data_IF_623051786340
#
_entry.id   IF_623051786340
#
_cell.length_a   1.000
_cell.length_b   1.000
_cell.length_c   1.000
_cell.angle_alpha   90.00
_cell.angle_beta   90.00
_cell.angle_gamma   90.00
#
_symmetry.space_group_name_H-M   'P 1'
#
loop_
_entity.id
_entity.type
_entity.pdbx_description
1 polymer ?
#
# COMPACT_ATOMS: atom_id res chain seq x y z
N UNK A 1 36.05 0.31 -56.02
CA UNK A 1 35.12 0.46 -57.63
C UNK A 1 33.96 -0.18 -57.26
N UNK A 2 32.53 1.03 -57.31
CA UNK A 2 31.98 1.56 -57.54
C UNK A 2 30.56 0.33 -57.96
N UNK A 3 29.67 0.67 -57.41
CA UNK A 3 28.17 0.96 -58.10
C UNK A 3 26.79 1.07 -57.03
N UNK A 4 26.68 2.56 -57.10
CA UNK A 4 25.28 2.56 -56.40
C UNK A 4 24.62 2.61 -57.55
N UNK A 5 22.84 2.54 -57.45
CA UNK A 5 21.80 2.83 -58.07
C UNK A 5 20.74 3.07 -57.43
N UNK A 6 19.81 4.03 -57.56
CA UNK A 6 18.80 4.41 -56.52
C UNK A 6 17.14 3.77 -57.16
N UNK A 7 16.30 3.78 -56.50
CA UNK A 7 14.44 4.46 -57.02
C UNK A 7 14.01 3.36 -57.31
N UNK A 8 12.98 3.54 -56.15
CA UNK A 8 11.73 3.41 -56.75
C UNK A 8 10.53 3.76 -55.43
N UNK A 9 9.94 4.95 -55.33
CA UNK A 9 8.85 5.26 -55.77
C UNK A 9 7.53 4.83 -54.28
N UNK A 10 7.47 6.06 -53.70
CA UNK A 10 6.61 5.98 -52.48
C UNK A 10 4.76 6.47 -53.58
N UNK A 11 4.15 5.55 -53.71
CA UNK A 11 2.77 6.17 -54.00
C UNK A 11 1.99 6.26 -52.88
N UNK A 12 1.69 7.22 -52.22
CA UNK A 12 0.32 7.40 -51.32
C UNK A 12 -0.89 6.90 -51.83
N UNK A 13 -1.59 6.31 -51.17
CA UNK A 13 -2.70 6.12 -50.98
C UNK A 13 -3.65 6.98 -49.77
N UNK A 14 -4.80 6.74 -49.93
CA UNK A 14 -5.94 7.99 -49.49
C UNK A 14 -6.49 7.93 -48.34
N UNK A 15 -6.66 8.89 -47.65
CA UNK A 15 -6.78 9.03 -46.12
C UNK A 15 -8.20 8.99 -46.19
N UNK A 16 -8.85 7.89 -45.01
CA UNK A 16 -10.13 7.83 -45.16
C UNK A 16 -10.26 8.07 -43.54
N UNK A 17 -11.05 8.89 -43.75
CA UNK A 17 -12.34 9.32 -42.38
C UNK A 17 -12.69 8.29 -42.39
N UNK A 18 -13.00 7.89 -40.84
CA UNK A 18 -14.31 7.31 -40.20
C UNK A 18 -14.40 8.35 -39.06
N UNK A 19 -15.75 9.00 -39.61
CA UNK A 19 -16.83 8.63 -38.57
C UNK A 19 -17.02 8.39 -37.03
N UNK A 20 -17.25 9.65 -36.50
CA UNK A 20 -17.84 9.86 -35.12
C UNK A 20 -19.17 9.07 -34.99
N UNK A 21 -18.57 7.93 -34.03
CA UNK A 21 -20.03 6.92 -33.20
C UNK A 21 -20.00 8.15 -31.87
N UNK A 22 -21.23 8.51 -31.85
CA UNK A 22 -22.64 9.27 -31.03
C UNK A 22 -22.17 8.49 -29.39
N UNK A 23 -21.73 8.89 -28.58
CA UNK A 23 -22.26 8.39 -26.82
C UNK A 23 -23.48 8.39 -26.14
N UNK A 24 -24.37 7.37 -26.39
CA UNK A 24 -25.61 7.33 -25.40
C UNK A 24 -25.46 7.67 -24.19
N UNK A 25 -26.07 9.11 -23.90
CA UNK A 25 -26.62 9.39 -22.45
C UNK A 25 -27.21 8.18 -21.24
N UNK A 26 -26.47 8.24 -20.55
CA UNK A 26 -27.11 7.29 -19.34
C UNK A 26 -27.87 8.44 -18.28
N UNK A 27 -28.87 8.35 -18.24
CA UNK A 27 -30.14 8.48 -17.32
C UNK A 27 -29.59 8.04 -15.76
N UNK A 28 -29.06 9.17 -15.22
CA UNK A 28 -29.01 9.55 -13.61
C UNK A 28 -30.26 9.37 -13.21
N UNK A 29 -31.42 8.50 -12.29
CA UNK A 29 -31.99 8.17 -11.37
C UNK A 29 -31.66 8.09 -10.34
N UNK A 30 -32.33 9.46 -9.91
CA UNK A 30 -32.07 9.82 -8.67
C UNK A 30 -33.24 9.02 -7.65
N UNK A 31 -33.13 9.00 -6.32
CA UNK A 31 -34.38 8.01 -5.52
C UNK A 31 -34.62 9.59 -5.01
N UNK A 32 -35.67 9.82 -5.06
CA UNK A 32 -36.77 10.77 -3.89
C UNK A 32 -36.81 10.23 -2.58
N UNK A 33 -36.34 11.21 -1.65
CA UNK A 33 -36.55 11.43 -0.40
C UNK A 33 -38.15 11.50 -0.24
N UNK A 34 -38.89 10.94 0.21
CA UNK A 34 -40.21 10.98 0.85
C UNK A 34 -39.99 11.53 2.07
N UNK A 35 -40.89 12.54 2.28
CA UNK A 35 -41.22 13.34 3.54
C UNK A 35 -42.76 12.69 4.02
N UNK A 36 -42.50 11.92 5.01
CA UNK A 36 -43.68 12.12 5.69
C UNK A 36 -43.89 12.88 6.77
N UNK A 37 -44.83 13.87 6.54
CA UNK A 37 -45.35 14.58 7.47
C UNK A 37 -46.68 13.93 8.44
N UNK A 38 -46.57 13.89 9.38
CA UNK A 38 -47.68 13.78 10.30
C UNK A 38 -47.79 13.63 11.41
N UNK A 39 -47.78 14.07 13.01
CA UNK A 39 -49.43 14.88 13.39
C UNK A 39 -48.79 15.96 14.48
N UNK A 40 -49.85 16.63 14.39
CA UNK A 40 -50.08 17.82 15.52
C UNK A 40 -51.01 17.04 16.53
N UNK A 41 -50.87 17.18 17.76
CA UNK A 41 -51.55 16.60 19.05
C UNK A 41 -51.60 18.16 20.13
N UNK A 42 -52.12 19.03 19.83
CA UNK A 42 -52.16 19.86 20.97
C UNK A 42 -53.17 19.23 21.63
N UNK A 43 -52.90 19.39 23.23
CA UNK A 43 -52.92 19.16 24.09
C UNK A 43 -52.79 20.50 25.19
N UNK A 44 -54.30 21.59 25.20
CA UNK A 44 -54.25 22.73 26.28
C UNK A 44 -54.70 21.84 27.52
N UNK A 45 -54.23 21.94 28.16
CA UNK A 45 -54.78 21.88 29.94
C UNK A 45 -53.81 23.01 30.81
N UNK A 46 -55.00 24.16 31.17
CA UNK A 46 -54.95 25.25 31.94
C UNK A 46 -55.27 24.65 33.50
N UNK A 47 -54.32 25.92 34.32
CA UNK A 47 -54.64 26.13 35.50
C UNK A 47 -53.86 25.26 36.73
N UNK A 48 -53.22 25.25 37.28
CA UNK A 48 -53.52 26.02 38.85
C UNK A 48 -51.72 27.22 39.85
N UNK A 49 -52.19 27.91 40.19
CA UNK A 49 -51.11 28.94 40.77
C UNK A 49 -51.08 28.01 42.28
N UNK A 50 -49.55 27.47 42.70
CA UNK A 50 -49.59 27.67 44.20
C UNK A 50 -48.29 27.97 44.49
N UNK A 51 -47.97 29.33 45.21
CA UNK A 51 -47.13 30.04 45.67
C UNK A 51 -46.19 29.63 46.75
N UNK A 52 -45.34 28.32 46.55
CA UNK A 52 -44.72 27.71 47.23
C UNK A 52 -43.31 28.71 47.10
N UNK A 53 -42.83 29.21 48.36
CA UNK A 53 -41.66 30.36 48.39
C UNK A 53 -40.85 29.23 49.14
N UNK A 54 -40.11 28.44 48.30
CA UNK A 54 -39.03 27.40 49.07
C UNK A 54 -37.53 27.59 48.81
N UNK A 55 -36.77 28.55 50.15
CA UNK A 55 -35.74 29.02 50.12
C UNK A 55 -34.85 27.91 49.14
N UNK A 56 -34.54 27.75 48.48
CA UNK A 56 -33.62 26.68 47.50
C UNK A 56 -31.92 26.85 48.30
N UNK A 57 -31.63 26.60 48.85
CA UNK A 57 -30.25 26.47 49.40
C UNK A 57 -29.10 26.52 48.22
N UNK A 58 -28.70 27.41 48.44
CA UNK A 58 -27.19 27.92 47.24
C UNK A 58 -26.47 26.76 46.93
N UNK A 59 -27.36 26.40 45.70
CA UNK A 59 -26.56 25.19 45.17
C UNK A 59 -25.52 25.79 45.05
N UNK A 60 -23.99 25.37 45.51
CA UNK A 60 -22.78 25.30 45.02
C UNK A 60 -22.53 25.34 43.57
N UNK A 61 -22.20 26.31 43.19
CA UNK A 61 -22.26 26.72 41.41
C UNK A 61 -21.18 25.85 41.00
N UNK A 62 -20.99 24.82 40.78
CA UNK A 62 -20.35 23.85 39.52
C UNK A 62 -19.44 24.88 39.33
N UNK A 63 -17.65 24.56 39.17
CA UNK A 63 -16.76 25.62 38.80
C UNK A 63 -17.21 25.73 37.38
N UNK A 64 -17.28 26.43 36.85
CA UNK A 64 -18.04 26.80 35.68
C UNK A 64 -16.67 27.02 34.36
N UNK A 65 -16.28 25.68 33.91
CA UNK A 65 -15.47 25.50 32.99
C UNK A 65 -13.66 26.06 33.71
N UNK A 66 -13.38 25.15 34.27
CA UNK A 66 -11.85 24.62 34.35
C UNK A 66 -10.95 24.89 32.76
N UNK A 67 -10.67 26.38 32.06
CA UNK A 67 -10.07 26.52 31.43
C UNK A 67 -9.48 25.27 31.45
N UNK A 68 -9.22 24.60 29.94
CA UNK A 68 -8.64 23.53 30.35
C UNK A 68 -7.03 24.02 29.25
N UNK A 69 -6.24 23.81 30.52
CA UNK A 69 -4.71 24.48 30.15
C UNK A 69 -4.49 23.49 29.19
N UNK A 70 -3.60 24.60 27.85
CA UNK A 70 -3.15 23.75 27.06
C UNK A 70 -1.70 23.59 27.64
N UNK A 71 -0.78 22.55 27.14
CA UNK A 71 -0.01 22.04 27.83
C UNK A 71 1.12 21.61 26.73
N UNK A 72 2.56 21.93 26.62
CA UNK A 72 3.77 21.51 25.33
C UNK A 72 4.19 19.94 26.73
N UNK A 73 4.31 19.32 25.61
CA UNK A 73 4.97 18.08 25.47
C UNK A 73 6.08 18.02 24.30
N UNK A 74 7.39 17.45 24.20
CA UNK A 74 8.04 17.56 23.59
C UNK A 74 8.64 15.86 23.39
N UNK A 75 8.24 15.01 22.36
CA UNK A 75 8.80 13.31 22.20
C UNK A 75 9.42 13.63 21.02
N UNK A 76 10.62 12.98 22.03
CA UNK A 76 11.75 12.39 20.85
C UNK A 76 11.71 10.64 20.28
N UNK A 77 11.47 10.31 19.35
CA UNK A 77 11.71 9.29 18.76
C UNK A 77 13.09 8.55 18.23
N UNK A 78 12.85 7.69 18.92
CA UNK A 78 14.15 6.80 18.60
C UNK A 78 14.49 5.99 17.52
N UNK A 79 13.25 5.25 16.97
CA UNK A 79 13.45 4.55 15.82
C UNK A 79 12.60 4.81 14.78
N UNK A 80 11.64 5.51 14.64
CA UNK A 80 11.08 5.88 13.44
C UNK A 80 10.84 7.81 13.18
N UNK A 81 10.59 7.73 12.22
CA UNK A 81 10.89 9.12 11.99
C UNK A 81 9.60 10.33 12.34
N UNK A 82 10.13 11.46 13.08
CA UNK A 82 9.53 12.53 13.52
C UNK A 82 8.44 12.62 12.40
N UNK A 83 8.78 13.14 11.03
CA UNK A 83 7.82 13.30 9.65
C UNK A 83 6.66 12.34 9.73
N UNK A 84 7.21 11.61 9.85
CA UNK A 84 5.96 10.39 9.68
C UNK A 84 5.09 10.36 10.77
N UNK A 85 5.38 10.80 11.97
CA UNK A 85 4.37 10.43 13.03
C UNK A 85 3.62 11.67 13.05
N UNK A 86 3.79 12.69 12.41
CA UNK A 86 3.14 13.61 12.28
C UNK A 86 1.61 13.53 11.85
N UNK A 87 1.32 12.49 11.18
CA UNK A 87 0.11 12.25 10.64
C UNK A 87 -0.62 11.42 11.20
N UNK A 88 0.17 10.60 12.02
CA UNK A 88 -0.68 9.88 13.25
C UNK A 88 -1.00 10.93 14.40
N UNK A 89 -0.69 11.67 14.80
CA UNK A 89 -0.85 12.81 15.67
C UNK A 89 -1.99 13.08 15.16
N UNK A 90 -1.77 14.40 14.35
CA UNK A 90 -2.68 15.06 13.24
C UNK A 90 -4.01 14.78 13.61
N UNK A 91 -5.26 13.80 13.59
CA UNK A 91 -6.08 13.27 13.95
C UNK A 91 -6.55 12.99 15.55
N UNK A 92 -5.90 13.41 16.00
CA UNK A 92 -5.97 13.20 17.66
C UNK A 92 -5.70 14.28 18.12
N UNK A 93 -5.14 15.44 17.64
CA UNK A 93 -4.88 16.84 18.08
C UNK A 93 -6.80 17.64 18.45
N UNK A 94 -6.58 18.09 19.87
CA UNK A 94 -7.73 18.44 19.64
C UNK A 94 -8.06 20.00 19.04
N UNK A 95 -9.25 20.67 19.37
CA UNK A 95 -9.07 22.38 17.99
C UNK A 95 -8.52 22.86 18.27
N UNK A 96 -7.81 23.08 19.80
CA UNK A 96 -6.41 23.93 20.44
C UNK A 96 -5.26 23.57 20.22
N UNK A 97 -5.22 21.83 19.49
CA UNK A 97 -3.67 21.59 19.38
C UNK A 97 -3.06 21.72 18.46
N UNK A 98 -1.99 21.98 18.96
CA UNK A 98 -0.45 22.28 17.54
C UNK A 98 0.21 20.86 17.85
N UNK A 99 0.84 20.20 16.61
CA UNK A 99 2.54 19.75 16.28
C UNK A 99 3.47 20.26 15.50
N UNK A 100 4.20 20.35 16.24
CA UNK A 100 5.66 20.80 15.22
C UNK A 100 6.83 19.80 15.30
N UNK A 101 7.12 20.18 14.19
CA UNK A 101 8.73 19.29 14.18
C UNK A 101 9.85 19.60 13.90
N UNK A 102 11.06 19.60 15.36
CA UNK A 102 12.30 19.58 15.76
C UNK A 102 12.85 19.15 14.50
N UNK A 103 13.64 19.55 13.35
CA UNK A 103 14.24 18.94 12.28
C UNK A 103 15.33 18.32 13.04
N UNK A 104 16.17 18.78 13.56
CA UNK A 104 17.83 18.26 14.45
C UNK A 104 17.63 17.38 15.01
N UNK A 105 16.77 16.87 15.82
CA UNK A 105 16.63 16.38 16.74
C UNK A 105 15.03 14.93 17.22
N UNK A 106 14.89 14.56 15.63
CA UNK A 106 13.58 13.67 15.23
C UNK A 106 12.61 13.83 16.81
N UNK A 107 12.36 15.03 16.70
CA UNK A 107 11.55 15.47 18.14
C UNK A 107 10.33 15.92 17.71
N UNK A 108 8.77 15.42 18.31
CA UNK A 108 7.63 16.49 17.71
C UNK A 108 7.59 17.35 19.11
N UNK A 109 7.08 17.90 19.10
CA UNK A 109 6.35 19.42 20.00
C UNK A 109 4.78 19.40 19.86
N UNK A 110 4.49 19.06 20.81
CA UNK A 110 3.15 18.68 20.84
C UNK A 110 2.65 19.58 22.05
N UNK A 111 1.55 20.28 21.45
CA UNK A 111 0.41 21.58 22.10
C UNK A 111 -0.73 21.21 22.22
N UNK A 112 -1.23 20.74 23.36
CA UNK A 112 -2.80 20.05 23.52
C UNK A 112 -3.33 20.29 24.99
N UNK A 113 -4.39 19.97 24.96
CA UNK A 113 -4.94 19.91 26.32
C UNK A 113 -4.68 18.68 26.51
N UNK A 114 -4.65 17.69 27.76
CA UNK A 114 -4.00 16.77 28.81
C UNK A 114 -4.82 15.52 28.42
N UNK A 115 -6.18 15.76 27.90
CA UNK A 115 -6.93 14.31 27.81
C UNK A 115 -6.49 14.23 25.85
N UNK A 116 -6.30 15.47 25.51
CA UNK A 116 -5.43 14.67 23.68
C UNK A 116 -4.07 14.12 23.74
N UNK A 117 -3.34 14.79 25.23
CA UNK A 117 -1.86 14.13 24.99
C UNK A 117 -1.89 12.99 25.52
N UNK A 118 -2.64 12.08 26.84
CA UNK A 118 -2.81 10.79 27.09
C UNK A 118 -3.78 10.03 25.98
N UNK A 119 -4.25 10.64 25.23
CA UNK A 119 -4.40 9.38 23.19
C UNK A 119 -3.12 9.64 22.56
N UNK A 120 -2.61 10.37 22.79
CA UNK A 120 -1.19 10.40 21.52
C UNK A 120 -0.27 10.24 22.02
N UNK A 121 0.36 9.94 22.91
CA UNK A 121 1.38 9.19 23.89
C UNK A 121 1.75 7.63 23.74
N UNK A 122 0.41 7.57 23.74
CA UNK A 122 0.61 5.80 23.58
C UNK A 122 0.80 5.42 22.15
N UNK A 123 0.18 6.07 21.30
CA UNK A 123 -0.19 6.01 19.86
C UNK A 123 1.43 6.35 19.90
N UNK A 124 2.08 7.43 19.59
CA UNK A 124 3.63 7.67 19.14
C UNK A 124 4.35 6.57 20.22
N UNK A 125 4.13 6.07 21.14
CA UNK A 125 5.09 4.77 21.91
C UNK A 125 4.85 3.17 21.03
N UNK A 126 3.63 3.55 20.43
CA UNK A 126 3.26 2.25 19.87
C UNK A 126 3.72 2.07 18.18
N UNK A 127 4.21 3.22 17.83
CA UNK A 127 4.70 3.41 16.87
C UNK A 127 6.46 3.71 16.94
N UNK A 128 7.14 4.09 17.44
CA UNK A 128 8.23 4.27 17.69
C UNK A 128 9.03 3.05 18.28
N UNK A 129 8.85 1.25 17.65
CA UNK A 129 9.20 0.90 17.89
C UNK A 129 10.62 0.37 16.79
N UNK A 130 11.37 -0.84 17.40
CA UNK A 130 12.83 -0.87 16.75
C UNK A 130 12.10 -1.51 15.14
N UNK A 131 12.62 -0.90 14.36
CA UNK A 131 12.17 -1.69 12.95
C UNK A 131 12.75 -3.18 12.96
N UNK A 132 11.67 -3.76 12.36
CA UNK A 132 12.19 -5.70 12.29
C UNK A 132 13.00 -5.82 10.52
N UNK A 133 13.81 -6.64 11.16
CA UNK A 133 14.30 -7.21 9.83
C UNK A 133 13.53 -7.67 9.18
N UNK A 134 13.54 -7.84 7.37
CA UNK A 134 12.82 -8.87 6.69
C UNK A 134 13.53 -9.67 5.67
N UNK A 135 13.07 -10.40 5.38
CA UNK A 135 14.12 -10.88 4.15
C UNK A 135 13.01 -11.65 3.26
N UNK A 136 13.21 -11.01 1.92
CA UNK A 136 12.09 -11.61 0.52
C UNK A 136 12.76 -11.86 -0.58
N UNK A 137 12.49 -13.14 -0.40
CA UNK A 137 13.02 -14.23 -1.31
C UNK A 137 12.25 -13.46 -3.28
N UNK A 138 13.31 -13.42 -3.83
CA UNK A 138 12.31 -13.26 -5.27
C UNK A 138 12.66 -14.29 -6.41
N UNK A 139 12.44 -15.03 -6.71
CA UNK A 139 12.24 -15.95 -7.63
C UNK A 139 11.88 -15.54 -9.35
N UNK A 140 12.73 -15.49 -10.62
CA UNK A 140 11.92 -15.50 -11.64
C UNK A 140 11.94 -16.52 -12.38
N UNK A 141 10.72 -17.03 -12.59
CA UNK A 141 10.75 -18.25 -13.12
C UNK A 141 9.68 -17.92 -15.03
N UNK A 142 10.99 -18.82 -15.73
CA UNK A 142 9.87 -19.04 -17.14
C UNK A 142 9.13 -20.17 -17.06
N UNK A 143 7.72 -20.20 -16.99
CA UNK A 143 7.00 -21.60 -17.35
C UNK A 143 6.68 -21.60 -19.34
N UNK A 144 6.91 -22.71 -19.73
CA UNK A 144 6.73 -23.12 -20.87
C UNK A 144 5.40 -24.45 -21.04
N UNK A 145 5.23 -24.70 -22.51
CA UNK A 145 4.42 -25.15 -22.98
C UNK A 145 5.53 -26.23 -23.93
N UNK A 146 5.70 -27.35 -23.60
CA UNK A 146 6.54 -28.24 -24.58
C UNK A 146 5.80 -29.03 -25.19
N UNK A 147 5.87 -29.09 -26.65
CA UNK A 147 5.05 -29.83 -27.51
C UNK A 147 6.06 -30.81 -28.59
N UNK A 148 7.33 -31.03 -27.92
CA UNK A 148 8.33 -31.95 -28.46
C UNK A 148 8.98 -32.56 -26.99
N UNK A 149 8.70 -33.44 -26.66
CA UNK A 149 9.95 -34.76 -25.66
C UNK A 149 10.13 -33.64 -24.26
N UNK A 150 9.47 -34.44 -23.47
CA UNK A 150 10.34 -34.24 -22.19
C UNK A 150 11.68 -34.36 -21.50
N UNK A 151 12.80 -33.39 -22.41
CA UNK A 151 13.62 -33.05 -21.72
C UNK A 151 13.72 -32.34 -20.18
N UNK A 152 13.95 -33.73 -19.47
CA UNK A 152 14.04 -33.10 -18.11
C UNK A 152 15.14 -32.68 -17.69
N UNK A 153 14.86 -31.12 -18.28
CA UNK A 153 16.09 -30.10 -17.61
C UNK A 153 16.13 -29.80 -16.16
N UNK A 154 16.92 -30.61 -15.84
CA UNK A 154 16.53 -30.71 -13.82
C UNK A 154 16.69 -28.97 -14.06
N UNK A 155 15.64 -28.57 -13.33
CA UNK A 155 15.17 -27.27 -12.90
C UNK A 155 15.41 -26.96 -11.91
N UNK A 156 16.72 -25.91 -11.38
CA UNK A 156 17.48 -25.78 -10.43
C UNK A 156 16.14 -24.90 -9.30
N UNK A 157 14.68 -25.59 -9.79
CA UNK A 157 13.60 -24.95 -8.74
C UNK A 157 13.56 -25.80 -7.23
N UNK A 158 13.95 -25.82 -6.15
CA UNK A 158 13.23 -26.62 -5.28
C UNK A 158 12.11 -27.54 -5.92
N UNK A 159 12.29 -28.68 -5.34
CA UNK A 159 11.14 -29.31 -6.10
C UNK A 159 9.84 -29.62 -5.18
N UNK A 160 9.96 -28.93 -4.35
CA UNK A 160 8.28 -28.55 -3.69
C UNK A 160 7.31 -27.83 -4.60
N UNK A 161 8.43 -26.94 -4.67
CA UNK A 161 8.02 -25.37 -5.91
C UNK A 161 7.69 -25.81 -7.08
N UNK A 162 8.12 -26.39 -7.81
CA UNK A 162 8.12 -27.73 -8.80
C UNK A 162 6.94 -28.18 -8.96
N UNK A 163 6.16 -28.74 -8.10
CA UNK A 163 5.44 -29.62 -7.79
C UNK A 163 4.04 -28.22 -7.60
N UNK A 164 4.27 -28.12 -6.81
CA UNK A 164 3.49 -26.94 -6.68
C UNK A 164 2.47 -26.08 -7.74
N UNK A 165 3.94 -25.31 -8.88
CA UNK A 165 3.23 -24.89 -9.88
C UNK A 165 3.00 -25.61 -10.62
N UNK A 166 3.29 -27.07 -11.12
CA UNK A 166 2.79 -28.05 -12.35
C UNK A 166 1.23 -28.34 -11.53
N UNK A 167 1.04 -28.48 -9.92
CA UNK A 167 -0.35 -28.40 -9.67
C UNK A 167 -1.30 -27.20 -10.19
N UNK A 168 -0.89 -25.60 -10.02
CA UNK A 168 -1.85 -25.09 -10.13
C UNK A 168 -1.29 -24.19 -11.61
N UNK A 169 -0.66 -25.02 -12.42
CA UNK A 169 -0.44 -24.21 -13.99
C UNK A 169 -0.19 -24.96 -14.91
N UNK A 170 -1.06 -24.94 -15.86
CA UNK A 170 -1.08 -25.97 -17.39
C UNK A 170 0.01 -25.78 -18.08
N UNK A 171 1.27 -26.04 -17.55
CA UNK A 171 2.70 -25.54 -17.97
C UNK A 171 3.79 -26.64 -17.76
N UNK A 172 4.33 -27.34 -18.85
CA UNK A 172 4.95 -28.50 -18.59
C UNK A 172 6.74 -28.31 -18.17
N UNK A 173 7.25 -27.41 -18.08
CA UNK A 173 9.15 -27.22 -17.96
C UNK A 173 8.91 -25.80 -17.27
N UNK A 174 9.31 -25.23 -16.06
CA UNK A 174 9.81 -24.49 -15.04
C UNK A 174 11.33 -24.52 -15.22
N UNK A 175 11.51 -23.18 -15.59
CA UNK A 175 13.15 -23.27 -15.51
C UNK A 175 13.36 -20.98 -14.78
N UNK A 176 14.53 -21.59 -13.80
CA UNK A 176 14.56 -20.14 -12.86
C UNK A 176 15.51 -19.38 -13.86
N UNK A 177 14.93 -18.11 -14.36
CA UNK A 177 15.86 -17.10 -15.20
C UNK A 177 17.03 -16.37 -13.73
N UNK A 178 15.97 -15.95 -12.63
CA UNK A 178 16.62 -15.28 -11.47
C UNK A 178 16.29 -15.71 -10.22
N UNK A 179 17.51 -15.49 -9.29
CA UNK A 179 16.89 -15.51 -7.90
C UNK A 179 17.44 -14.42 -7.11
N UNK A 180 17.21 -14.02 -6.04
CA UNK A 180 17.93 -13.21 -5.14
C UNK A 180 17.28 -13.56 -3.52
N UNK A 181 17.89 -12.90 -2.49
CA UNK A 181 17.29 -12.85 -1.39
C UNK A 181 17.91 -11.57 -0.64
N UNK A 182 16.72 -10.97 -0.64
CA UNK A 182 16.51 -8.92 -0.43
C UNK A 182 16.43 -8.97 1.02
N UNK A 183 17.57 -8.32 1.70
CA UNK A 183 16.79 -8.43 3.08
C UNK A 183 16.77 -6.40 3.28
N UNK A 184 16.16 -6.10 4.38
CA UNK A 184 15.67 -5.01 4.53
C UNK A 184 15.23 -4.94 6.05
N UNK A 185 14.74 -3.56 6.66
CA UNK A 185 13.93 -3.34 7.62
C UNK A 185 12.65 -2.33 7.33
N UNK A 186 11.26 -2.61 8.36
CA UNK A 186 10.55 -2.48 7.71
C UNK A 186 10.62 -0.10 7.63
N UNK A 187 9.43 0.04 6.48
CA UNK A 187 9.73 1.44 6.16
C UNK A 187 11.44 1.61 5.12
N UNK A 188 11.86 0.56 4.94
CA UNK A 188 13.54 0.94 4.03
C UNK A 188 12.86 0.45 3.11
N UNK A 189 13.09 0.98 1.40
CA UNK A 189 12.79 1.15 0.14
C UNK A 189 14.08 -0.30 0.21
N UNK A 190 14.10 -0.65 -1.01
CA UNK A 190 14.70 -1.54 -1.64
C UNK A 190 14.78 -1.71 -3.34
N UNK A 191 16.13 -1.67 -3.59
CA UNK A 191 16.02 -1.63 -5.25
C UNK A 191 17.53 -2.50 -5.59
N UNK A 192 16.98 -3.45 -6.40
CA UNK A 192 17.85 -4.79 -6.32
C UNK A 192 18.25 -4.85 -7.98
N UNK A 193 19.18 -5.00 -8.36
CA UNK A 193 19.53 -5.37 -9.93
C UNK A 193 19.73 -7.67 -9.80
N UNK A 194 18.66 -8.30 -10.64
CA UNK A 194 18.34 -9.43 -10.62
C UNK A 194 18.99 -10.20 -11.48
N UNK A 195 20.57 -10.33 -11.58
CA UNK A 195 20.81 -10.99 -12.71
C UNK A 195 21.62 -9.75 -13.11
N UNK A 196 21.24 -9.81 -15.15
CA UNK A 196 21.32 -8.78 -15.53
C UNK A 196 20.56 -7.80 -16.16
N UNK A 197 19.22 -8.82 -16.34
CA UNK A 197 18.10 -8.84 -16.87
C UNK A 197 16.82 -8.24 -16.19
N UNK A 198 17.09 -8.01 -15.25
CA UNK A 198 15.67 -7.72 -13.92
C UNK A 198 16.02 -6.99 -12.79
N UNK A 199 15.10 -5.67 -12.44
CA UNK A 199 15.61 -4.90 -11.50
C UNK A 199 14.35 -5.11 -10.70
N UNK A 200 14.03 -5.52 -9.15
CA UNK A 200 13.01 -5.35 -8.65
C UNK A 200 13.66 -4.38 -7.64
N UNK A 201 12.23 -3.68 -7.33
CA UNK A 201 11.91 -2.43 -6.63
C UNK A 201 10.84 -2.62 -5.42
N UNK A 202 10.55 -1.98 -4.48
CA UNK A 202 9.58 -1.90 -3.19
C UNK A 202 10.07 -1.64 -2.03
N UNK A 203 9.40 -1.02 -1.36
CA UNK A 203 9.73 -0.39 -0.12
C UNK A 203 8.64 -1.74 0.76
N UNK A 204 9.41 -2.28 1.92
CA UNK A 204 8.98 -3.01 3.30
C UNK A 204 7.55 -1.96 4.21
N UNK A 205 6.81 -2.33 4.02
CA UNK A 205 5.67 -1.74 5.07
C UNK A 205 6.33 -2.16 6.36
N UNK A 206 5.34 -1.84 7.58
CA UNK A 206 5.35 -2.63 8.91
C UNK A 206 4.75 -4.12 9.05
N UNK A 207 5.33 -4.96 9.91
CA UNK A 207 5.03 -6.26 10.37
C UNK A 207 3.42 -6.00 11.27
N UNK A 208 2.24 -6.32 10.77
CA UNK A 208 1.35 -6.38 11.25
C UNK A 208 1.57 -7.74 12.41
N UNK A 209 0.65 -7.70 14.02
CA UNK A 209 0.54 -8.82 14.61
C UNK A 209 0.12 -9.77 13.97
N UNK A 210 -0.22 -9.90 12.76
CA UNK A 210 -0.85 -11.36 11.86
C UNK A 210 -0.28 -11.56 10.89
N UNK A 211 1.67 -11.70 11.53
CA UNK A 211 2.25 -11.77 10.33
C UNK A 211 2.31 -11.49 9.04
N UNK A 212 1.39 -10.26 8.83
CA UNK A 212 1.59 -9.81 7.75
C UNK A 212 2.52 -8.67 7.27
N UNK A 213 2.79 -8.10 6.16
CA UNK A 213 3.69 -7.61 5.38
C UNK A 213 2.98 -6.49 4.13
N UNK A 214 2.98 -5.33 3.96
CA UNK A 214 2.59 -4.77 3.19
C UNK A 214 3.77 -4.75 2.41
N UNK A 215 4.14 -4.65 1.07
CA UNK A 215 5.01 -4.70 0.38
C UNK A 215 4.44 -3.09 -0.91
N UNK A 216 4.61 -2.10 -0.41
CA UNK A 216 4.29 -0.37 -1.30
C UNK A 216 5.17 -0.32 -2.52
N UNK A 217 4.85 -0.13 -3.76
CA UNK A 217 5.70 0.33 -4.82
C UNK A 217 6.25 -1.10 -5.32
N UNK A 218 5.92 -2.15 -5.34
CA UNK A 218 6.55 -3.22 -6.01
C UNK A 218 6.51 -3.39 -6.87
N UNK A 219 7.91 -2.94 -7.68
CA UNK A 219 8.12 -3.38 -9.18
C UNK A 219 8.80 -4.22 -9.74
N UNK A 220 8.59 -5.17 -10.97
CA UNK A 220 9.71 -5.52 -11.64
C UNK A 220 9.58 -5.07 -12.96
N UNK A 221 11.40 -4.35 -13.05
CA UNK A 221 11.46 -4.38 -14.81
C UNK A 221 12.28 -5.25 -15.49
N UNK A 222 11.88 -5.13 -16.70
CA UNK A 222 13.25 -5.90 -17.38
C UNK A 222 14.33 -4.85 -18.66
N UNK A 223 15.54 -5.02 -18.07
CA UNK A 223 16.62 -4.23 -19.25
C UNK A 223 16.61 -4.98 -20.47
N UNK A 224 16.37 -4.79 -21.41
CA UNK A 224 17.05 -5.46 -22.83
C UNK A 224 18.54 -4.51 -23.54
N UNK A 225 19.08 -5.49 -23.46
CA UNK A 225 20.47 -4.33 -24.22
C UNK A 225 19.92 -3.86 -25.44
N UNK A 226 20.48 -2.13 -24.99
CA UNK A 226 20.32 -1.04 -26.21
C UNK A 226 18.49 -0.79 -26.07
N UNK A 227 17.58 -1.13 -25.13
CA UNK A 227 16.30 -0.96 -25.13
C UNK A 227 16.11 -0.61 -23.70
N UNK A 228 14.97 0.36 -23.87
CA UNK A 228 14.37 1.10 -22.63
C UNK A 228 13.71 0.08 -21.98
N UNK A 229 14.28 0.51 -20.44
CA UNK A 229 13.60 -0.50 -19.36
C UNK A 229 12.70 -0.91 -19.27
N UNK A 230 11.41 -1.89 -19.44
CA UNK A 230 10.30 -2.07 -19.74
C UNK A 230 9.47 -3.07 -18.59
N UNK A 231 8.44 -1.86 -17.84
CA UNK A 231 7.48 -2.43 -16.74
C UNK A 231 7.00 -3.33 -16.70
N UNK A 232 7.53 -4.82 -15.95
CA UNK A 232 6.43 -6.03 -16.31
C UNK A 232 5.12 -6.02 -15.40
N UNK A 233 5.65 -5.81 -13.82
CA UNK A 233 4.55 -5.43 -12.74
C UNK A 233 4.93 -4.22 -12.24
N UNK A 234 3.88 -4.04 -11.89
CA UNK A 234 4.06 -2.71 -10.72
C UNK A 234 2.42 -2.68 -10.06
N UNK A 235 2.48 -3.50 -8.64
CA UNK A 235 1.53 -3.50 -7.62
C UNK A 235 1.71 -2.98 -6.20
N UNK A 236 0.75 -3.03 -5.16
CA UNK A 236 1.16 -3.43 -3.77
C UNK A 236 0.57 -4.35 -3.54
N UNK A 237 1.57 -5.50 -3.02
CA UNK A 237 1.30 -6.44 -2.06
C UNK A 237 1.47 -6.99 -1.02
N UNK A 238 0.49 -7.86 -0.50
CA UNK A 238 0.32 -8.19 1.15
C UNK A 238 1.09 -9.75 1.34
N UNK A 239 1.86 -9.81 2.16
CA UNK A 239 2.05 -11.39 2.31
C UNK A 239 2.21 -11.77 3.39
N UNK A 240 2.30 -12.53 3.57
CA UNK A 240 2.31 -13.17 5.46
C UNK A 240 3.66 -13.84 5.39
N UNK A 241 4.29 -13.42 6.66
CA UNK A 241 5.18 -14.24 6.52
C UNK A 241 5.49 -16.11 6.30
N UNK A 242 6.64 -16.59 6.05
CA UNK A 242 6.29 -17.79 5.48
C UNK A 242 6.00 -18.18 4.24
N UNK A 243 4.99 -17.58 4.34
CA UNK A 243 3.69 -18.01 2.63
C UNK A 243 4.77 -17.68 1.66
N UNK A 244 4.62 -18.62 0.55
CA UNK A 244 4.83 -18.48 -0.62
C UNK A 244 4.02 -18.27 -1.78
N UNK A 245 3.92 -16.85 -2.46
CA UNK A 245 2.84 -16.93 -3.75
C UNK A 245 3.76 -16.22 -4.59
N UNK A 246 2.93 -17.08 -5.94
CA UNK A 246 3.53 -16.41 -7.23
C UNK A 246 2.36 -15.95 -8.33
N UNK A 247 3.01 -15.06 -8.98
CA UNK A 247 2.46 -13.58 -9.92
C UNK A 247 2.43 -13.81 -10.96
N UNK A 248 1.72 -13.92 -12.29
CA UNK A 248 1.89 -13.86 -13.32
C UNK A 248 2.66 -12.49 -13.95
N UNK A 249 4.01 -12.39 -14.52
CA UNK A 249 4.85 -10.98 -15.10
C UNK A 249 4.29 -10.90 -16.36
N UNK A 250 4.17 -11.74 -17.55
CA UNK A 250 3.98 -11.35 -18.70
C UNK A 250 3.42 -12.78 -19.10
N UNK A 251 2.49 -12.82 -20.25
CA UNK A 251 2.08 -14.00 -20.97
C UNK A 251 1.81 -13.12 -22.20
N UNK A 252 2.17 -13.94 -23.68
CA UNK A 252 2.01 -13.83 -25.28
C UNK A 252 0.53 -14.71 -25.08
N UNK A 253 -0.43 -14.20 -25.90
CA UNK A 253 -1.71 -14.97 -26.36
C UNK A 253 -0.94 -16.00 -27.43
N UNK A 254 -0.14 -15.45 -27.96
CA UNK A 254 0.37 -15.99 -28.84
C UNK A 254 1.71 -17.01 -28.66
N UNK A 255 2.21 -16.79 -27.54
CA UNK A 255 3.19 -17.45 -26.62
C UNK A 255 3.04 -18.71 -25.48
N UNK A 256 3.82 -19.89 -26.22
CA UNK A 256 3.34 -20.84 -25.16
C UNK A 256 4.16 -20.69 -23.79
N UNK A 257 4.87 -19.78 -23.41
CA UNK A 257 5.65 -19.38 -22.68
C UNK A 257 4.91 -18.44 -21.74
N UNK A 258 5.27 -18.44 -20.41
CA UNK A 258 4.79 -17.56 -19.67
C UNK A 258 5.78 -17.14 -18.43
N UNK A 259 5.96 -15.81 -18.08
CA UNK A 259 6.64 -15.05 -17.25
C UNK A 259 6.58 -14.65 -16.26
N UNK A 260 7.21 -15.38 -14.60
CA UNK A 260 6.33 -15.56 -13.25
C UNK A 260 7.08 -15.15 -12.18
N UNK A 261 7.07 -14.63 -11.31
CA UNK A 261 7.33 -13.97 -9.65
C UNK A 261 7.07 -15.14 -8.63
N UNK A 262 8.11 -15.65 -8.31
CA UNK A 262 7.59 -16.14 -6.79
C UNK A 262 8.38 -15.55 -5.93
N UNK A 263 7.32 -15.55 -4.70
CA UNK A 263 7.67 -14.75 -3.62
C UNK A 263 7.91 -14.96 -2.36
N UNK A 264 8.58 -15.15 -1.41
CA UNK A 264 8.88 -15.68 -0.46
C UNK A 264 8.99 -14.51 1.09
N UNK A 265 8.09 -14.47 1.78
CA UNK A 265 8.59 -13.62 2.70
C UNK A 265 8.80 -14.23 4.44
N UNK A 266 10.16 -13.99 4.91
CA UNK A 266 10.57 -14.77 5.97
C UNK A 266 11.16 -13.01 6.96
N UNK A 267 11.01 -13.74 8.31
CA UNK A 267 11.60 -12.55 9.42
C UNK A 267 12.83 -13.10 9.16
N UNK A 268 13.55 -11.86 9.18
CA UNK A 268 14.77 -11.60 9.35
C UNK A 268 16.03 -11.84 10.11
N UNK A 269 16.57 -12.17 10.00
CA UNK A 269 17.67 -12.35 11.49
C UNK A 269 18.19 -11.06 11.59
N UNK A 270 18.26 -10.51 13.07
CA UNK A 270 18.94 -9.39 13.39
C UNK A 270 20.09 -9.37 13.20
N UNK A 271 20.71 -8.16 12.53
CA UNK A 271 21.78 -7.80 12.69
C UNK A 271 22.92 -8.63 13.49
N UNK A 272 23.72 -9.51 13.58
CA UNK A 272 24.73 -9.68 14.50
C UNK A 272 25.22 -8.40 14.66
N UNK A 273 25.58 -7.61 15.95
CA UNK A 273 26.42 -6.85 16.13
C UNK A 273 27.83 -7.01 16.85
#
# INVERSE_FOLDING_TARGET
MIRLSPNAGFRGGPVDRVSAATTPRGKILSPSVTRSVRSLVSFLAVLILSSSLTAQPAGKAAPAGAATEVVLQAYTLRHQRASEAVALVYPLLSRKGTVELQPGGNTLVIRDVPAALNRIVPVLRNFDHQPRPMRLEVLIVRASRNTVSPQVRHSDLPEQLTKRLHDLLAYDNFEMQAQAQLGGVEGQPVIYELGQEYKVSFRFGTLMDDQRVKLSSFRISRRGEGRPETNLLQTNLTLWCDQTISLGLAKSEASREALMVVLTLREGDAPRR
#
